data_IF_203971507356
#
_entry.id   IF_203971507356
#
_cell.length_a   1.000
_cell.length_b   1.000
_cell.length_c   1.000
_cell.angle_alpha   90.00
_cell.angle_beta   90.00
_cell.angle_gamma   90.00
#
_symmetry.space_group_name_H-M   'P 1'
#
loop_
_entity.id
_entity.type
_entity.pdbx_description
1 polymer ?
#
# COMPACT_ATOMS: atom_id res chain seq x y z
N UNK A 1 6.97 -3.47 15.70
CA UNK A 1 6.89 -2.90 14.41
C UNK A 1 5.70 -3.15 12.96
N UNK A 2 5.20 -1.83 12.73
CA UNK A 2 3.74 -2.09 11.68
C UNK A 2 4.70 -1.69 10.55
N UNK A 3 5.01 -2.06 9.15
CA UNK A 3 5.90 -1.98 7.92
C UNK A 3 4.39 -1.45 7.08
N UNK A 4 4.47 -0.94 6.06
CA UNK A 4 3.78 -0.70 5.00
C UNK A 4 4.54 -0.59 3.77
N UNK A 5 4.61 -1.63 3.09
CA UNK A 5 4.83 -1.85 1.89
C UNK A 5 4.45 -1.68 0.23
N UNK A 6 4.70 -0.93 -0.18
CA UNK A 6 3.71 -0.30 -1.25
C UNK A 6 5.20 -0.83 -2.55
N UNK A 7 4.07 -1.70 -3.80
CA UNK A 7 5.24 -1.47 -4.90
C UNK A 7 4.03 -0.77 -5.73
N UNK A 8 4.79 0.42 -6.24
CA UNK A 8 4.19 1.66 -6.67
C UNK A 8 3.65 0.95 -8.40
N UNK A 9 2.57 1.90 -8.70
CA UNK A 9 1.90 1.06 -9.75
C UNK A 9 0.98 2.41 -10.51
N UNK A 10 0.73 3.13 -11.45
CA UNK A 10 0.14 3.72 -12.07
C UNK A 10 -1.27 3.38 -11.97
N UNK A 11 -1.52 2.16 -12.42
CA UNK A 11 -2.75 1.22 -13.19
C UNK A 11 -3.00 0.43 -11.95
N UNK A 12 -2.00 -0.36 -11.24
CA UNK A 12 -2.12 -0.76 -10.21
C UNK A 12 -1.02 -0.56 -8.98
N UNK A 13 -1.68 -0.77 -7.54
CA UNK A 13 -0.45 -0.35 -6.87
C UNK A 13 -0.94 -1.00 -5.53
N UNK A 14 0.69 -2.06 -5.93
CA UNK A 14 0.36 -3.10 -4.63
C UNK A 14 0.46 -2.75 -3.21
N UNK A 15 0.14 -2.91 -2.03
CA UNK A 15 0.20 -2.23 -0.75
C UNK A 15 0.20 -3.61 0.28
N UNK A 16 1.18 -3.92 1.08
CA UNK A 16 1.06 -4.99 2.26
C UNK A 16 1.34 -4.31 3.65
N UNK A 17 0.30 -4.85 4.82
CA UNK A 17 1.34 -4.02 5.70
C UNK A 17 1.36 -5.44 6.46
N UNK A 18 2.71 -5.53 6.86
CA UNK A 18 3.56 -6.62 8.09
C UNK A 18 3.84 -6.12 9.17
N UNK A 19 3.58 -7.08 10.42
CA UNK A 19 4.21 -6.76 11.72
C UNK A 19 5.24 -7.94 11.79
N UNK A 20 6.35 -6.89 12.29
CA UNK A 20 7.78 -7.68 12.31
C UNK A 20 7.60 -8.29 13.86
N UNK A 21 7.58 -9.45 14.13
CA UNK A 21 7.92 -10.23 15.00
C UNK A 21 8.92 -10.89 15.18
N UNK A 22 9.12 -11.48 16.47
CA UNK A 22 10.74 -11.95 16.79
C UNK A 22 10.52 -13.41 16.19
N UNK A 23 9.71 -14.26 16.27
CA UNK A 23 9.19 -15.28 15.38
C UNK A 23 8.98 -15.25 13.91
N UNK A 24 9.01 -14.29 13.16
CA UNK A 24 9.06 -14.08 12.08
C UNK A 24 7.92 -12.52 11.98
N UNK A 25 7.64 -12.54 10.02
CA UNK A 25 7.02 -11.65 9.69
C UNK A 25 5.46 -12.15 9.40
N UNK A 26 4.58 -11.18 9.82
CA UNK A 26 2.97 -11.45 9.79
C UNK A 26 2.40 -10.65 9.29
N UNK A 27 2.11 -11.06 8.07
CA UNK A 27 0.87 -10.56 6.78
C UNK A 27 0.07 -10.27 7.63
N UNK A 28 -0.44 -9.08 7.52
CA UNK A 28 -1.48 -8.15 8.65
C UNK A 28 -2.75 -7.95 7.15
N UNK A 29 -2.51 -7.49 6.57
CA UNK A 29 -3.62 -6.93 5.24
C UNK A 29 -2.96 -6.48 3.95
N UNK A 30 -3.28 -7.21 2.79
CA UNK A 30 -2.47 -6.70 1.49
C UNK A 30 -3.88 -6.45 0.74
N UNK A 31 -3.78 -5.70 -0.50
CA UNK A 31 -4.53 -5.39 -1.54
C UNK A 31 -3.71 -4.61 -2.42
N UNK A 32 -4.38 -4.96 -3.79
CA UNK A 32 -3.87 -3.99 -4.74
C UNK A 32 -5.03 -3.20 -5.34
N UNK A 33 -5.04 -1.75 -5.28
CA UNK A 33 -5.01 -0.62 -5.86
C UNK A 33 -5.25 -0.37 -7.15
N UNK A 34 -6.88 -0.28 -7.42
CA UNK A 34 -6.37 -0.19 -9.23
C UNK A 34 -7.33 1.03 -9.69
N UNK A 35 -6.77 1.38 -10.12
CA UNK A 35 -7.12 3.18 -10.73
C UNK A 35 -7.60 3.02 -12.06
N UNK A 36 -8.88 3.81 -12.55
CA UNK A 36 -9.45 3.93 -13.73
C UNK A 36 -9.07 4.38 -14.81
N UNK A 37 -8.83 3.98 -15.51
CA UNK A 37 -8.31 3.91 -17.57
C UNK A 37 -9.00 5.19 -17.55
N UNK A 38 -10.13 5.25 -17.54
CA UNK A 38 -10.78 6.16 -17.75
C UNK A 38 -10.88 7.88 -17.19
N UNK A 39 -10.25 7.38 -15.99
CA UNK A 39 -10.68 9.00 -14.96
C UNK A 39 -9.14 9.39 -15.42
N UNK A 40 -9.33 10.67 -15.72
CA UNK A 40 -7.99 11.43 -15.91
C UNK A 40 -6.75 11.54 -15.00
N UNK A 41 -5.77 11.61 -14.67
CA UNK A 41 -4.20 10.97 -14.27
C UNK A 41 -4.73 11.79 -13.43
N UNK A 42 -5.04 13.28 -12.72
CA UNK A 42 -5.20 13.84 -11.69
C UNK A 42 -6.28 13.17 -10.38
N UNK A 43 -7.40 12.49 -10.99
CA UNK A 43 -8.17 11.80 -10.09
C UNK A 43 -7.82 10.38 -9.94
N UNK A 44 -7.11 9.80 -10.95
CA UNK A 44 -6.29 8.61 -10.02
C UNK A 44 -5.69 9.21 -9.26
N UNK A 45 -4.35 9.93 -9.18
CA UNK A 45 -3.69 9.86 -8.20
C UNK A 45 -4.83 10.35 -6.83
N UNK A 46 -5.48 11.31 -6.95
CA UNK A 46 -6.37 11.50 -5.99
C UNK A 46 -6.88 10.34 -5.15
N UNK A 47 -7.34 8.87 -5.78
CA UNK A 47 -7.87 8.12 -5.93
C UNK A 47 -7.00 7.32 -5.13
N UNK A 48 -5.79 7.01 -5.31
CA UNK A 48 -4.92 6.22 -5.08
C UNK A 48 -4.18 6.81 -3.62
N UNK A 49 -3.89 7.81 -3.98
CA UNK A 49 -3.45 8.95 -2.54
C UNK A 49 -4.59 8.76 -1.11
N UNK A 50 -5.81 8.71 -1.48
CA UNK A 50 -6.58 8.79 -0.51
C UNK A 50 -7.12 7.26 -0.01
N UNK A 51 -6.72 6.17 -0.98
CA UNK A 51 -6.64 5.17 -0.13
C UNK A 51 -5.72 4.29 0.67
N UNK A 52 -4.70 4.87 -0.08
CA UNK A 52 -3.20 4.88 1.12
C UNK A 52 -3.45 5.52 2.16
N UNK A 53 -4.01 6.86 2.26
CA UNK A 53 -3.99 7.52 3.90
C UNK A 53 -5.08 6.61 4.36
N UNK A 54 -5.82 5.97 4.02
CA UNK A 54 -6.97 5.47 4.63
C UNK A 54 -6.44 4.40 5.93
N UNK A 55 -5.04 3.27 4.66
CA UNK A 55 -4.55 2.13 5.43
C UNK A 55 -3.52 2.85 6.61
N UNK A 56 -2.72 3.83 6.27
CA UNK A 56 -1.89 4.21 7.22
C UNK A 56 -2.77 5.05 8.47
N UNK A 57 -4.03 5.53 8.41
CA UNK A 57 -4.79 5.69 9.23
C UNK A 57 -5.01 4.79 10.25
N UNK A 58 -5.15 3.50 9.89
CA UNK A 58 -6.11 2.41 10.24
C UNK A 58 -4.72 1.46 10.60
N UNK A 59 -3.76 1.19 9.91
CA UNK A 59 -2.84 -0.05 10.77
C UNK A 59 -1.66 1.00 11.04
N UNK A 60 -1.48 2.34 11.33
CA UNK A 60 -0.30 3.31 11.78
C UNK A 60 0.64 2.66 11.93
N UNK A 61 1.24 2.49 10.44
CA UNK A 61 2.51 2.05 10.53
C UNK A 61 3.84 2.94 10.86
N UNK A 62 4.89 2.22 11.39
CA UNK A 62 6.18 2.86 11.98
C UNK A 62 6.84 3.17 11.11
N UNK A 63 6.80 2.18 9.70
CA UNK A 63 8.02 2.38 8.46
C UNK A 63 7.01 2.02 7.14
N UNK A 64 7.37 3.21 6.52
CA UNK A 64 6.98 3.23 4.73
C UNK A 64 7.69 2.78 3.88
N UNK A 65 7.86 1.72 3.32
CA UNK A 65 8.76 0.76 2.48
C UNK A 65 8.59 0.75 0.78
N UNK A 66 9.06 1.43 -0.06
CA UNK A 66 8.61 1.62 -1.22
C UNK A 66 9.36 1.17 -2.25
N UNK A 67 9.09 -0.05 -2.85
CA UNK A 67 9.97 -0.49 -3.63
C UNK A 67 9.04 -2.23 -4.29
N UNK A 68 9.69 -2.32 -5.47
CA UNK A 68 9.50 -3.37 -6.59
C UNK A 68 9.12 -4.35 -5.76
N UNK A 69 7.39 -4.96 -5.48
CA UNK A 69 7.96 -6.10 -4.43
C UNK A 69 7.38 -7.43 -5.60
N UNK A 70 7.73 -8.59 -5.50
CA UNK A 70 7.55 -9.67 -6.63
C UNK A 70 6.25 -10.84 -5.50
N UNK A 71 5.53 -11.01 -5.87
CA UNK A 71 4.17 -11.51 -5.30
C UNK A 71 4.20 -13.51 -6.45
#
# INVERSE_FOLDING_TARGET
MIILGIDPGFEKLGCAVLKKEKTGDKLIYSTCLISKKKDPHEQRLLYLGKEIRKIIKKYKPDILSVEKLFF
#
